data_IF_025200631186
#
_entry.id   IF_025200631186
#
_cell.length_a   1.000
_cell.length_b   1.000
_cell.length_c   1.000
_cell.angle_alpha   90.00
_cell.angle_beta   90.00
_cell.angle_gamma   90.00
#
_symmetry.space_group_name_H-M   'P 1'
#
loop_
_entity.id
_entity.type
_entity.pdbx_description
1 polymer ?
#
# COMPACT_ATOMS: atom_id res chain seq x y z
N UNK A 1 -51.64 49.84 -29.67
CA UNK A 1 -52.02 48.83 -28.81
C UNK A 1 -52.11 47.51 -30.31
N UNK A 2 -50.59 46.66 -29.65
CA UNK A 2 -50.89 45.49 -29.73
C UNK A 2 -49.83 44.51 -29.14
N UNK A 3 -50.22 43.67 -28.31
CA UNK A 3 -49.38 42.30 -27.65
C UNK A 3 -48.32 41.97 -28.51
N UNK A 4 -47.09 41.70 -28.01
CA UNK A 4 -46.33 40.94 -28.47
C UNK A 4 -45.51 39.94 -27.23
N UNK A 5 -45.93 38.72 -27.71
CA UNK A 5 -45.83 37.53 -26.86
C UNK A 5 -44.86 37.32 -25.59
N UNK A 6 -44.93 36.96 -24.58
CA UNK A 6 -44.94 36.24 -23.80
C UNK A 6 -43.89 34.75 -23.74
N UNK A 7 -42.36 35.30 -23.82
CA UNK A 7 -41.23 33.97 -24.42
C UNK A 7 -41.14 33.59 -22.99
N UNK A 8 -42.12 32.84 -22.35
CA UNK A 8 -41.52 31.46 -21.19
C UNK A 8 -39.96 31.07 -21.64
N UNK A 9 -38.41 31.81 -20.88
CA UNK A 9 -37.80 30.67 -20.77
C UNK A 9 -37.69 29.79 -19.68
N UNK A 10 -37.71 28.72 -19.94
CA UNK A 10 -37.36 27.65 -18.78
C UNK A 10 -36.02 27.65 -18.77
N UNK A 11 -35.46 28.06 -17.69
CA UNK A 11 -34.34 27.67 -17.03
C UNK A 11 -34.50 26.17 -16.61
N UNK A 12 -33.81 25.41 -17.49
CA UNK A 12 -33.43 23.98 -17.15
C UNK A 12 -31.96 24.16 -16.30
N UNK A 13 -32.02 24.21 -14.99
CA UNK A 13 -30.60 23.37 -14.34
C UNK A 13 -30.51 22.28 -14.31
N UNK A 14 -29.79 21.74 -15.14
CA UNK A 14 -29.55 20.54 -15.46
C UNK A 14 -28.53 21.04 -14.40
N UNK A 15 -28.37 20.05 -13.20
CA UNK A 15 -28.03 19.69 -12.08
C UNK A 15 -27.13 18.50 -12.55
N UNK A 16 -25.88 18.67 -13.26
CA UNK A 16 -24.92 18.01 -13.67
C UNK A 16 -24.65 17.14 -11.88
N UNK A 17 -24.81 15.89 -11.80
CA UNK A 17 -24.65 14.79 -10.67
C UNK A 17 -23.11 14.73 -11.10
N UNK A 18 -22.18 15.76 -10.55
CA UNK A 18 -20.85 15.29 -10.52
C UNK A 18 -20.96 14.01 -9.47
N UNK A 19 -20.20 13.02 -9.74
CA UNK A 19 -19.94 11.98 -9.40
C UNK A 19 -18.60 12.46 -8.62
N UNK A 20 -18.33 13.36 -7.55
CA UNK A 20 -17.40 13.57 -6.67
C UNK A 20 -16.68 12.04 -5.74
N UNK A 21 -15.62 11.95 -5.54
CA UNK A 21 -14.96 10.70 -4.68
C UNK A 21 -15.57 11.07 -3.65
N UNK A 22 -16.50 9.72 -2.76
CA UNK A 22 -17.01 9.82 -1.78
C UNK A 22 -15.37 10.02 -0.70
N UNK A 23 -15.70 11.23 -0.07
CA UNK A 23 -14.71 11.75 0.77
C UNK A 23 -14.98 10.51 2.08
N UNK A 24 -14.23 10.05 2.26
CA UNK A 24 -13.71 9.38 3.57
C UNK A 24 -13.96 10.39 4.58
N UNK A 25 -14.46 10.25 5.52
CA UNK A 25 -15.12 10.94 6.60
C UNK A 25 -14.05 11.34 7.78
N UNK A 26 -12.98 10.33 7.41
CA UNK A 26 -11.99 10.09 8.71
C UNK A 26 -11.10 11.40 8.46
N UNK A 27 -10.31 11.64 9.84
CA UNK A 27 -9.01 12.05 9.08
C UNK A 27 -7.56 11.15 9.59
N UNK A 28 -6.51 11.60 8.22
CA UNK A 28 -5.61 10.85 8.31
C UNK A 28 -4.56 10.96 9.41
N UNK A 29 -4.90 9.23 9.85
CA UNK A 29 -3.47 9.25 11.16
C UNK A 29 -2.47 8.77 10.98
N UNK A 30 -1.29 9.17 11.88
CA UNK A 30 0.39 8.21 11.21
C UNK A 30 0.03 7.23 11.89
N UNK A 31 0.38 6.47 11.16
CA UNK A 31 0.36 4.71 10.79
C UNK A 31 2.10 4.37 10.43
N UNK A 32 1.92 2.94 11.09
CA UNK A 32 3.29 2.21 10.96
C UNK A 32 2.70 1.26 10.37
N UNK A 33 3.55 0.50 9.01
CA UNK A 33 3.12 -1.22 8.51
C UNK A 33 4.42 -1.32 8.61
N UNK A 34 4.53 -3.20 8.65
CA UNK A 34 5.36 -4.38 8.52
C UNK A 34 4.71 -4.83 6.80
N UNK A 35 5.99 -4.42 5.92
CA UNK A 35 5.90 -5.43 4.61
C UNK A 35 7.31 -6.18 4.60
N UNK A 36 6.19 -6.86 4.09
CA UNK A 36 7.38 -9.03 4.43
C UNK A 36 7.81 -8.89 2.53
N UNK A 37 8.86 -8.98 2.05
CA UNK A 37 9.44 -9.58 0.67
C UNK A 37 10.10 -10.62 1.21
N UNK A 38 9.25 -11.64 0.44
CA UNK A 38 9.98 -12.87 0.73
C UNK A 38 10.94 -13.81 -0.30
N UNK A 39 11.88 -14.43 -0.11
CA UNK A 39 12.75 -15.01 -1.06
C UNK A 39 13.31 -13.85 -2.63
N UNK A 40 13.48 -12.78 -1.90
CA UNK A 40 14.75 -11.81 -2.96
C UNK A 40 15.75 -12.42 -2.98
N UNK A 41 16.34 -12.21 -4.19
CA UNK A 41 17.51 -12.87 -4.44
C UNK A 41 18.77 -11.79 -4.11
N UNK A 42 19.78 -11.85 -3.67
CA UNK A 42 21.05 -10.79 -3.34
C UNK A 42 21.41 -10.37 -4.49
N UNK A 43 21.62 -9.15 -4.43
CA UNK A 43 21.91 -8.19 -3.91
C UNK A 43 20.58 -7.03 -3.71
N UNK A 44 19.35 -7.81 -3.89
CA UNK A 44 18.19 -6.44 -3.88
C UNK A 44 17.50 -6.13 -2.81
N UNK A 45 18.32 -6.44 -1.75
CA UNK A 45 18.38 -5.98 -0.50
C UNK A 45 18.80 -4.61 -0.74
N UNK A 46 19.89 -4.50 -1.08
CA UNK A 46 20.62 -2.72 -1.36
C UNK A 46 20.03 -2.13 -1.53
N UNK A 47 18.20 -2.45 -2.76
CA UNK A 47 17.82 -1.46 -3.52
C UNK A 47 16.66 -0.61 -2.13
N UNK A 48 16.31 -1.48 -0.68
CA UNK A 48 15.48 -0.99 0.15
C UNK A 48 16.30 0.23 1.01
N UNK A 49 16.05 1.40 0.97
CA UNK A 49 16.44 2.10 1.78
C UNK A 49 15.70 3.37 2.46
N UNK A 50 16.31 3.55 4.08
CA UNK A 50 15.13 4.57 4.61
C UNK A 50 15.50 5.87 4.04
N UNK A 51 14.05 6.53 4.10
CA UNK A 51 13.75 7.72 3.74
C UNK A 51 13.23 7.69 2.04
N UNK A 52 13.33 6.54 1.38
CA UNK A 52 12.78 5.93 -0.02
C UNK A 52 10.76 6.06 0.48
N UNK A 53 10.41 6.34 -0.58
CA UNK A 53 8.94 5.98 -0.90
C UNK A 53 8.41 4.81 -1.30
N UNK A 54 7.41 4.25 -0.66
CA UNK A 54 6.61 3.03 -0.95
C UNK A 54 5.39 4.00 -1.82
N UNK A 55 5.25 2.60 -2.94
CA UNK A 55 3.95 3.10 -3.95
C UNK A 55 3.43 2.04 -4.01
N UNK A 56 1.85 1.86 -4.25
CA UNK A 56 1.37 0.49 -4.97
C UNK A 56 1.74 0.64 -6.35
N UNK A 57 1.65 -0.46 -7.07
CA UNK A 57 3.00 -0.30 -8.42
C UNK A 57 1.21 -0.01 -9.55
N UNK A 58 0.01 -0.62 -9.09
CA UNK A 58 -0.94 -0.41 -10.20
C UNK A 58 -1.85 0.52 -10.05
N UNK A 59 -1.58 1.24 -9.04
CA UNK A 59 -2.61 2.52 -8.77
C UNK A 59 -1.72 4.02 -8.53
N UNK A 60 -0.12 3.61 -8.15
CA UNK A 60 0.42 4.63 -8.10
C UNK A 60 0.36 5.24 -6.30
N UNK A 61 -0.92 5.16 -5.36
CA UNK A 61 -0.67 5.70 -4.54
C UNK A 61 0.15 5.12 -3.32
N UNK A 62 0.57 5.88 -2.70
CA UNK A 62 1.47 6.48 -1.77
C UNK A 62 1.15 5.70 -0.83
N UNK A 63 2.02 4.60 -0.14
CA UNK A 63 1.60 4.12 1.81
C UNK A 63 2.67 4.78 2.64
N UNK A 64 4.01 5.48 2.11
CA UNK A 64 4.72 6.60 3.02
C UNK A 64 6.31 5.79 2.38
N UNK A 65 6.42 6.12 3.85
CA UNK A 65 8.40 6.29 3.97
C UNK A 65 9.13 5.13 4.71
N UNK A 66 9.70 4.14 4.03
CA UNK A 66 10.93 3.48 4.85
C UNK A 66 11.36 4.05 6.06
N UNK A 67 11.15 3.62 6.97
CA UNK A 67 11.66 3.70 8.46
C UNK A 67 12.54 3.04 8.86
N UNK A 68 12.37 1.58 8.53
CA UNK A 68 13.26 0.42 9.01
C UNK A 68 13.39 -0.54 7.44
N UNK A 69 14.61 -1.53 7.47
CA UNK A 69 14.62 -2.24 6.87
C UNK A 69 15.74 -3.82 7.79
N UNK A 70 15.27 -4.50 7.63
CA UNK A 70 15.88 -5.72 8.29
C UNK A 70 15.64 -7.12 7.37
N UNK A 71 16.88 -7.53 7.10
CA UNK A 71 17.30 -8.51 6.33
C UNK A 71 17.42 -9.59 6.91
N UNK A 72 16.81 -10.91 6.92
CA UNK A 72 17.15 -12.33 7.21
C UNK A 72 17.42 -13.34 5.92
N UNK A 73 17.70 -14.45 6.34
CA UNK A 73 18.18 -15.27 5.66
C UNK A 73 16.52 -16.37 5.41
N UNK A 74 15.96 -16.22 4.08
CA UNK A 74 14.86 -16.92 3.60
C UNK A 74 15.08 -18.57 4.57
N UNK A 75 13.87 -18.75 4.85
CA UNK A 75 13.55 -20.23 5.36
C UNK A 75 13.41 -20.92 4.26
N UNK A 76 13.95 -22.58 4.03
CA UNK A 76 13.62 -23.31 3.94
C UNK A 76 13.44 -24.52 3.92
N UNK A 77 12.89 -25.83 3.70
CA UNK A 77 12.74 -27.18 4.02
C UNK A 77 13.49 -27.87 3.22
N UNK A 78 14.43 -28.55 3.40
CA UNK A 78 15.57 -29.37 2.76
C UNK A 78 15.11 -31.24 3.59
N UNK A 79 15.11 -32.01 2.28
CA UNK A 79 15.05 -32.98 2.74
C UNK A 79 16.14 -34.11 3.30
N UNK A 80 16.20 -34.28 4.76
CA UNK A 80 17.53 -35.63 4.97
C UNK A 80 17.33 -36.76 4.43
N UNK A 81 18.79 -37.39 5.17
CA UNK A 81 18.87 -38.96 4.08
C UNK A 81 17.57 -40.21 4.51
N UNK A 82 17.00 -39.74 5.30
CA UNK A 82 15.92 -40.20 5.88
C UNK A 82 14.24 -39.88 5.11
N UNK A 83 14.23 -38.88 3.99
CA UNK A 83 13.20 -38.14 3.52
C UNK A 83 12.93 -37.02 4.22
N UNK A 84 13.16 -36.88 5.40
CA UNK A 84 12.67 -36.13 6.43
C UNK A 84 12.47 -34.99 6.02
N UNK A 85 11.51 -33.65 6.14
CA UNK A 85 11.96 -32.39 5.50
C UNK A 85 12.53 -32.06 7.10
N UNK A 86 13.46 -30.67 7.06
CA UNK A 86 14.08 -29.83 8.30
C UNK A 86 13.85 -28.35 7.62
N UNK A 87 13.64 -27.41 8.29
CA UNK A 87 14.03 -26.38 8.11
C UNK A 87 15.40 -25.72 8.39
N UNK A 88 15.73 -24.98 7.28
CA UNK A 88 17.06 -24.38 7.03
C UNK A 88 17.14 -23.23 6.53
N UNK A 89 17.92 -22.78 6.33
CA UNK A 89 18.00 -20.97 5.60
C UNK A 89 18.81 -21.00 4.27
N UNK A 90 18.16 -20.58 3.54
CA UNK A 90 18.54 -20.48 2.10
C UNK A 90 19.71 -19.60 1.91
N UNK A 91 21.26 -20.34 1.44
CA UNK A 91 22.20 -19.28 0.91
C UNK A 91 21.79 -18.27 -0.31
N UNK A 92 20.94 -18.58 -1.17
CA UNK A 92 20.72 -17.19 -1.97
C UNK A 92 19.32 -16.96 -2.39
N UNK A 93 18.57 -16.79 -1.03
CA UNK A 93 17.70 -15.81 -1.11
C UNK A 93 17.61 -15.16 0.30
N UNK A 94 16.87 -13.94 0.45
CA UNK A 94 16.37 -13.15 1.41
C UNK A 94 15.16 -12.82 1.81
N UNK A 95 14.46 -13.19 2.98
CA UNK A 95 13.39 -12.64 3.39
C UNK A 95 13.90 -10.66 3.93
N UNK A 96 13.07 -9.76 3.74
CA UNK A 96 13.38 -8.63 3.62
C UNK A 96 11.89 -7.92 4.81
N UNK A 97 11.92 -7.64 5.76
CA UNK A 97 11.31 -6.91 6.74
C UNK A 97 11.27 -4.92 6.15
N UNK A 98 10.05 -4.40 5.61
CA UNK A 98 10.65 -3.21 5.55
C UNK A 98 9.40 -2.37 6.51
N UNK A 99 9.91 -1.38 6.96
CA UNK A 99 8.99 -0.74 8.32
C UNK A 99 8.54 0.56 7.29
N UNK A 100 7.44 0.72 7.46
CA UNK A 100 6.83 2.09 6.36
C UNK A 100 6.17 2.70 7.17
N UNK A 101 6.44 3.99 7.61
CA UNK A 101 5.57 5.22 8.28
C UNK A 101 4.75 5.84 7.26
N UNK A 102 3.52 6.32 7.55
CA UNK A 102 2.68 6.58 6.23
C UNK A 102 1.34 7.59 7.00
N UNK A 103 0.68 7.33 6.60
CA UNK A 103 -0.58 8.57 7.00
C UNK A 103 -1.82 7.76 6.10
N UNK A 104 -3.03 7.45 6.93
CA UNK A 104 -4.14 6.36 6.19
C UNK A 104 -5.26 6.76 7.51
N UNK A 105 -6.28 6.34 6.66
CA UNK A 105 -7.85 6.44 7.18
C UNK A 105 -7.87 5.27 8.16
N UNK A 106 -8.23 4.86 9.08
CA UNK A 106 -9.16 3.88 9.29
C UNK A 106 -10.37 3.85 9.35
N UNK A 107 -10.95 2.30 8.43
CA UNK A 107 -12.22 2.44 8.32
C UNK A 107 -12.93 1.13 8.60
N UNK A 108 -14.27 0.64 8.36
CA UNK A 108 -14.65 -0.87 8.60
C UNK A 108 -13.85 -1.78 8.14
N UNK A 109 -13.25 -1.36 7.03
CA UNK A 109 -13.12 -2.21 5.72
C UNK A 109 -11.14 -2.70 5.76
N UNK A 110 -10.82 -1.43 6.39
CA UNK A 110 -9.21 -1.36 6.30
C UNK A 110 -8.93 -0.34 6.15
N UNK A 111 -7.79 -0.33 5.75
CA UNK A 111 -6.88 1.26 6.10
C UNK A 111 -6.79 2.03 4.20
N UNK A 112 -7.38 2.98 4.73
CA UNK A 112 -7.42 3.79 3.06
C UNK A 112 -6.39 4.88 3.25
N UNK A 113 -5.64 4.95 2.16
CA UNK A 113 -4.58 5.59 1.88
C UNK A 113 -4.23 6.07 0.52
N UNK A 114 -4.57 7.64 0.45
CA UNK A 114 -5.20 8.21 -0.58
C UNK A 114 -6.97 8.17 -1.32
N UNK A 115 -7.16 7.08 -2.21
CA UNK A 115 -7.83 6.83 -2.13
C UNK A 115 -8.46 5.26 -2.44
N UNK A 116 -7.15 4.63 -2.04
CA UNK A 116 -7.14 3.34 -1.90
C UNK A 116 -7.09 2.29 -0.21
N UNK A 117 -7.69 1.35 -0.53
CA UNK A 117 -8.38 0.81 0.67
C UNK A 117 -7.30 -0.59 0.35
N UNK A 118 -6.20 -0.29 1.45
CA UNK A 118 -5.35 -1.57 1.82
C UNK A 118 -5.56 -1.97 2.93
N UNK A 119 -5.28 -3.66 2.37
CA UNK A 119 -5.25 -4.86 3.07
C UNK A 119 -4.01 -5.46 3.78
N UNK A 120 -4.33 -6.16 4.59
CA UNK A 120 -2.97 -6.75 5.29
C UNK A 120 -3.32 -8.34 4.89
N UNK A 121 -1.87 -9.08 5.06
CA UNK A 121 -2.21 -10.25 4.58
C UNK A 121 -2.46 -10.38 2.79
N UNK A 122 -2.49 -9.55 2.22
CA UNK A 122 -2.92 -9.22 0.78
C UNK A 122 -1.02 -9.22 0.06
N UNK A 123 -0.75 -10.09 -0.93
CA UNK A 123 -0.10 -10.17 -2.00
C UNK A 123 -0.12 -8.70 -2.86
N UNK A 124 0.88 -8.28 -3.08
CA UNK A 124 0.90 -6.61 -3.66
C UNK A 124 1.94 -6.01 -4.32
N UNK A 125 2.09 -5.62 -5.42
CA UNK A 125 3.04 -4.92 -5.84
C UNK A 125 3.24 -3.64 -5.77
N UNK A 126 4.36 -3.65 -5.39
CA UNK A 126 4.95 -2.04 -4.72
C UNK A 126 6.35 -1.71 -5.46
N UNK A 127 6.41 -0.18 -5.72
CA UNK A 127 7.42 0.01 -6.04
C UNK A 127 8.44 0.92 -5.11
N UNK A 128 9.35 1.28 -4.99
CA UNK A 128 10.76 2.03 -4.46
C UNK A 128 10.70 3.03 -5.75
N UNK A 129 11.90 4.04 -5.39
CA UNK A 129 12.33 4.58 -6.36
C UNK A 129 13.59 3.93 -7.51
N UNK A 130 14.18 2.87 -6.84
CA UNK A 130 14.98 1.75 -7.26
C UNK A 130 14.39 0.89 -7.99
N UNK A 131 13.53 -0.06 -7.00
CA UNK A 131 13.14 -0.81 -7.21
C UNK A 131 11.43 -1.57 -7.64
N UNK A 132 11.20 -2.66 -8.05
CA UNK A 132 9.73 -2.82 -8.17
C UNK A 132 9.81 -4.51 -7.48
N UNK A 133 8.92 -4.45 -6.60
CA UNK A 133 9.11 -6.32 -5.97
C UNK A 133 7.24 -6.53 -5.34
N UNK A 134 7.28 -7.87 -5.01
CA UNK A 134 6.15 -8.33 -4.58
C UNK A 134 6.54 -8.00 -3.10
N UNK A 135 5.22 -8.20 -2.38
CA UNK A 135 5.99 -7.90 -0.70
C UNK A 135 4.16 -8.23 -0.31
N UNK A 136 3.96 -8.47 1.12
CA UNK A 136 2.56 -9.09 1.59
C UNK A 136 3.29 -7.67 2.65
N UNK A 137 1.55 -6.77 2.85
CA UNK A 137 2.11 -6.28 4.52
C UNK A 137 1.28 -6.85 5.33
N UNK A 138 2.16 -7.32 6.54
CA UNK A 138 1.94 -8.35 7.37
C UNK A 138 1.34 -7.44 8.83
N UNK A 139 1.47 -6.45 9.02
CA UNK A 139 1.11 -5.71 9.83
C UNK A 139 0.59 -3.89 9.65
N UNK A 140 -0.60 -3.65 10.02
CA UNK A 140 -1.05 -2.33 10.34
C UNK A 140 -1.56 -1.73 11.64
N UNK A 141 -0.47 -0.62 11.96
CA UNK A 141 -1.11 0.02 13.64
C UNK A 141 -0.96 1.26 13.22
N UNK A 142 -1.84 2.11 13.58
CA UNK A 142 -1.56 3.50 14.40
C UNK A 142 -1.00 4.25 15.07
N UNK A 143 -0.33 4.89 15.17
CA UNK A 143 0.72 5.08 15.74
C UNK A 143 1.03 6.38 16.78
N UNK A 144 0.94 6.97 17.61
CA UNK A 144 0.71 8.49 18.15
C UNK A 144 1.96 9.49 17.09
N UNK A 145 1.33 10.50 16.95
CA UNK A 145 2.25 11.83 16.81
C UNK A 145 2.82 12.44 17.16
N UNK A 146 4.39 11.62 16.88
CA UNK A 146 5.47 12.13 17.78
C UNK A 146 5.79 13.78 17.60
#
# INVERSE_FOLDING_TARGET
MSRIFGMIVVCAVLVVAGCGPRASTGTPEPMELQLLVRGATPPTEQSFRVGDTVRIRESGTVLGTITGVDVEQSRIAVPDSAGVLRETRSPITVDINVTIKGQAVATEQGYLFEDEIVYVNNDTRYLTPLVQFSGIITEMRVVDAE
#
